data_IF_166787261464
#
_entry.id   IF_166787261464
#
_cell.length_a   1.000
_cell.length_b   1.000
_cell.length_c   1.000
_cell.angle_alpha   90.00
_cell.angle_beta   90.00
_cell.angle_gamma   90.00
#
_symmetry.space_group_name_H-M   'P 1'
#
loop_
_entity.id
_entity.type
_entity.pdbx_description
1 polymer ?
#
# COMPACT_ATOMS: atom_id res chain seq x y z
N UNK A 1 8.84 -21.88 6.01
CA UNK A 1 10.26 -21.24 5.68
C UNK A 1 9.57 -19.69 4.54
N UNK A 2 8.25 -20.12 4.03
CA UNK A 2 7.13 -19.29 3.41
C UNK A 2 6.89 -17.76 3.67
N UNK A 3 6.68 -18.12 5.32
CA UNK A 3 5.89 -16.78 5.87
C UNK A 3 6.31 -15.95 6.09
N UNK A 4 8.07 -15.82 6.29
CA UNK A 4 9.19 -14.64 6.77
C UNK A 4 8.44 -13.93 5.35
N UNK A 5 8.90 -13.74 3.82
CA UNK A 5 8.68 -13.41 2.75
C UNK A 5 7.36 -12.42 2.77
N UNK A 6 6.38 -13.35 3.09
CA UNK A 6 5.05 -12.56 3.39
C UNK A 6 4.81 -11.72 4.41
N UNK A 7 5.84 -11.74 5.52
CA UNK A 7 5.59 -10.57 6.37
C UNK A 7 6.43 -9.21 6.43
N UNK A 8 7.47 -9.41 5.40
CA UNK A 8 8.29 -8.93 5.33
C UNK A 8 7.92 -8.35 3.76
N UNK A 9 7.02 -8.45 2.82
CA UNK A 9 6.83 -7.99 1.94
C UNK A 9 5.57 -6.77 2.49
N UNK A 10 4.36 -7.59 3.45
CA UNK A 10 3.71 -6.85 3.60
C UNK A 10 3.81 -5.75 5.00
N UNK A 11 4.94 -6.00 5.27
CA UNK A 11 6.03 -4.70 6.23
C UNK A 11 6.63 -3.90 5.67
N UNK A 12 6.89 -4.19 4.10
CA UNK A 12 7.75 -3.31 3.02
C UNK A 12 6.45 -2.00 2.65
N UNK A 13 4.92 -2.92 2.56
CA UNK A 13 3.89 -2.15 2.25
C UNK A 13 3.14 -1.25 2.87
N UNK A 14 3.88 -1.67 4.31
CA UNK A 14 3.14 -0.70 5.21
C UNK A 14 3.58 0.44 5.35
N UNK A 15 5.32 0.64 5.22
CA UNK A 15 6.40 1.12 5.17
C UNK A 15 6.08 2.18 4.16
N UNK A 16 5.77 1.96 3.08
CA UNK A 16 5.33 2.72 1.68
C UNK A 16 3.99 3.47 2.00
N UNK A 17 3.09 3.13 2.72
CA UNK A 17 1.97 4.01 3.22
C UNK A 17 2.44 5.07 3.77
N UNK A 18 3.31 5.56 4.00
CA UNK A 18 3.79 6.45 4.95
C UNK A 18 3.89 7.78 3.85
N UNK A 19 4.34 7.43 2.31
CA UNK A 19 4.16 8.47 1.33
C UNK A 19 2.87 8.88 0.93
N UNK A 20 1.81 7.98 0.89
CA UNK A 20 0.51 8.25 0.70
C UNK A 20 -0.23 9.07 1.62
N UNK A 21 -1.59 9.37 1.82
CA UNK A 21 -2.20 10.44 2.92
C UNK A 21 -3.48 9.52 3.59
N UNK A 22 -3.26 7.79 3.30
CA UNK A 22 -3.81 6.87 4.00
C UNK A 22 -3.78 6.94 5.38
N UNK A 23 -2.53 7.21 6.06
CA UNK A 23 -3.12 7.09 7.53
C UNK A 23 -3.52 8.76 7.98
N UNK A 24 -3.98 9.63 7.58
CA UNK A 24 -5.01 11.21 7.67
C UNK A 24 -6.26 10.30 7.52
N UNK A 25 -6.64 9.08 6.15
CA UNK A 25 -7.78 9.16 6.08
C UNK A 25 -9.12 7.66 5.98
N UNK A 26 -7.58 6.78 6.63
CA UNK A 26 -8.08 5.56 7.11
C UNK A 26 -7.81 4.95 8.24
N UNK A 27 -8.71 4.26 9.06
CA UNK A 27 -8.16 3.55 10.55
C UNK A 27 -6.86 2.70 10.33
N UNK A 28 -5.88 2.75 11.29
CA UNK A 28 -4.70 1.85 10.65
C UNK A 28 -4.93 0.33 10.44
N UNK A 29 -6.15 -0.52 11.12
CA UNK A 29 -6.26 -2.12 11.12
C UNK A 29 -6.41 -1.97 9.37
N UNK A 30 -7.22 -1.15 8.96
CA UNK A 30 -7.79 -1.43 7.14
C UNK A 30 -6.57 -1.23 6.52
N UNK A 31 -5.70 -0.36 6.63
CA UNK A 31 -4.50 -0.04 6.06
C UNK A 31 -3.75 -1.35 6.06
N UNK A 32 -3.59 -1.89 7.49
CA UNK A 32 -2.67 -2.96 7.11
C UNK A 32 -3.35 -4.40 6.85
N UNK A 33 -4.59 -4.30 6.64
CA UNK A 33 -5.72 -5.49 5.98
C UNK A 33 -5.72 -5.58 4.32
N UNK A 34 -4.86 -4.00 4.00
CA UNK A 34 -5.15 -3.93 2.58
C UNK A 34 -3.42 -4.00 2.10
N UNK A 35 -2.70 -3.54 3.15
CA UNK A 35 -1.25 -4.50 3.12
C UNK A 35 -0.96 -5.78 2.33
N UNK A 36 -1.59 -6.28 3.39
CA UNK A 36 -1.67 -8.07 3.60
C UNK A 36 -2.31 -8.95 2.10
N UNK A 37 -3.44 -8.06 1.59
CA UNK A 37 -4.34 -8.16 0.50
C UNK A 37 -3.33 -7.95 -0.42
N UNK A 38 -3.27 -6.82 -0.42
CA UNK A 38 -1.40 -6.72 -2.05
C UNK A 38 -0.92 -7.55 -1.75
N UNK A 39 0.20 -8.07 -0.91
CA UNK A 39 1.39 -8.47 -0.40
C UNK A 39 0.40 -10.13 -0.91
N UNK A 40 -1.14 -10.56 -0.66
CA UNK A 40 -1.59 -12.00 -1.00
C UNK A 40 -1.48 -11.84 -2.52
N UNK A 41 -2.31 -11.30 -2.75
CA UNK A 41 -2.61 -10.96 -4.37
C UNK A 41 -0.93 -11.45 -5.27
N UNK A 42 0.20 -10.23 -4.93
CA UNK A 42 0.88 -10.18 -5.37
C UNK A 42 1.66 -11.45 -5.49
N UNK A 43 1.52 -12.17 -4.02
CA UNK A 43 2.28 -13.86 -4.50
C UNK A 43 1.34 -14.93 -4.44
N UNK A 44 0.08 -14.67 -5.40
CA UNK A 44 -0.83 -15.50 -5.85
C UNK A 44 -1.18 -16.29 -4.69
N UNK A 45 -1.13 -15.90 -3.20
CA UNK A 45 -1.77 -16.42 -2.01
C UNK A 45 -3.02 -16.43 -2.07
N UNK A 46 -4.00 -17.60 -2.15
CA UNK A 46 -5.53 -16.87 -1.61
C UNK A 46 -5.35 -17.23 0.10
N UNK A 47 -6.36 -15.93 0.23
CA UNK A 47 -6.58 -15.83 1.52
C UNK A 47 -7.96 -15.72 1.77
N UNK A 48 -9.11 -15.65 0.86
CA UNK A 48 -10.51 -15.01 1.01
C UNK A 48 -10.72 -16.05 2.33
N UNK A 49 -11.10 -16.87 2.53
CA UNK A 49 -11.42 -17.36 3.71
C UNK A 49 -11.02 -16.58 4.86
N UNK A 50 -9.28 -16.34 5.15
CA UNK A 50 -9.12 -15.47 6.21
C UNK A 50 -9.47 -14.47 6.53
N UNK A 51 -9.75 -13.44 5.15
CA UNK A 51 -10.81 -12.44 5.21
C UNK A 51 -12.09 -12.32 5.37
N UNK A 52 -13.36 -13.37 5.17
CA UNK A 52 -14.15 -13.56 5.03
C UNK A 52 -14.80 -13.47 6.78
N UNK A 53 -13.79 -14.32 7.16
CA UNK A 53 -14.02 -14.52 9.36
C UNK A 53 -13.81 -13.45 9.99
N UNK A 54 -13.06 -11.97 9.33
CA UNK A 54 -12.68 -11.18 10.19
C UNK A 54 -13.83 -9.98 9.89
N UNK A 55 -15.08 -10.16 9.23
CA UNK A 55 -16.23 -9.86 8.83
C UNK A 55 -16.05 -8.27 8.65
N UNK A 56 -14.88 -7.96 7.76
CA UNK A 56 -14.58 -6.73 7.08
C UNK A 56 -14.92 -6.58 5.95
N UNK A 57 -15.19 -5.06 5.65
CA UNK A 57 -15.97 -4.44 4.35
C UNK A 57 -14.77 -5.06 3.66
N UNK A 58 -14.58 -5.89 2.36
CA UNK A 58 -13.88 -5.55 1.50
C UNK A 58 -13.59 -5.19 -0.01
N UNK A 59 -14.78 -3.98 0.09
CA UNK A 59 -14.62 -2.94 -0.72
C UNK A 59 -13.70 -1.91 -0.17
N UNK A 60 -13.94 -1.77 1.20
CA UNK A 60 -13.15 -0.78 1.51
C UNK A 60 -12.10 -1.21 1.97
N UNK A 61 -11.16 -2.55 2.08
CA UNK A 61 -10.15 -2.94 1.77
C UNK A 61 -9.75 -3.08 0.41
N UNK A 62 -10.51 -3.46 -0.41
CA UNK A 62 -9.46 -3.60 -2.02
C UNK A 62 -9.69 -1.95 -2.97
N UNK A 63 -10.23 -1.08 -2.43
CA UNK A 63 -10.04 0.48 -2.72
C UNK A 63 -9.08 1.22 -1.92
N UNK A 64 -9.10 0.62 -0.79
CA UNK A 64 -7.26 1.35 -0.31
C UNK A 64 -5.69 0.19 -1.15
N UNK A 65 -6.13 -0.95 -1.04
CA UNK A 65 -5.41 -1.50 -2.02
C UNK A 65 -5.01 -0.94 -3.73
N UNK A 66 -6.08 -0.53 -4.30
CA UNK A 66 -6.21 -0.11 -5.61
C UNK A 66 -5.13 1.48 -5.49
N UNK A 67 -5.34 2.21 -4.03
CA UNK A 67 -4.86 3.34 -3.83
C UNK A 67 -3.08 3.16 -3.45
N UNK A 68 -3.08 2.43 -2.80
CA UNK A 68 -1.35 1.15 -2.76
C UNK A 68 -0.89 1.34 -4.23
N UNK A 69 -1.65 0.45 -4.75
CA UNK A 69 -1.24 0.07 -6.15
C UNK A 69 -1.19 1.01 -7.17
N UNK A 70 -2.10 2.25 -7.36
CA UNK A 70 -2.00 3.63 -8.12
C UNK A 70 -0.59 4.42 -7.51
N UNK A 71 -0.45 4.35 -6.41
CA UNK A 71 1.03 5.12 -5.88
C UNK A 71 2.32 4.55 -6.48
N UNK A 72 2.29 3.17 -6.23
CA UNK A 72 3.30 2.40 -7.37
C UNK A 72 3.37 2.86 -8.20
N UNK A 73 2.76 3.03 -9.36
CA UNK A 73 2.36 3.27 -10.80
C UNK A 73 3.20 4.97 -11.07
N UNK A 74 2.34 5.80 -10.07
CA UNK A 74 2.36 7.53 -10.02
C UNK A 74 3.65 7.56 -9.65
N UNK A 75 4.29 6.79 -8.44
CA UNK A 75 5.72 6.92 -8.35
C UNK A 75 6.59 6.68 -8.84
N UNK A 76 7.07 5.87 -9.94
CA UNK A 76 7.46 5.23 -11.33
C UNK A 76 8.13 6.62 -12.05
N UNK A 77 7.01 7.81 -12.26
CA UNK A 77 7.37 8.51 -12.94
C UNK A 77 7.59 10.22 -12.38
N UNK A 78 8.43 9.82 -10.80
CA UNK A 78 9.13 10.58 -10.08
C UNK A 78 10.68 10.56 -9.95
N UNK A 79 11.03 11.10 -11.43
CA UNK A 79 12.51 11.17 -11.74
C UNK A 79 13.39 12.49 -10.94
N UNK A 80 14.54 12.37 -10.74
CA UNK A 80 15.24 13.54 -9.63
C UNK A 80 15.25 14.87 -10.14
N UNK A 81 15.06 14.83 -12.00
CA UNK A 81 14.69 16.11 -12.61
C UNK A 81 13.56 16.80 -11.81
N UNK A 82 12.80 15.93 -12.22
CA UNK A 82 11.37 16.19 -11.51
C UNK A 82 11.38 16.82 -10.30
N UNK A 83 12.17 16.41 -9.33
CA UNK A 83 12.35 16.58 -7.47
C UNK A 83 12.62 17.80 -7.54
N UNK A 84 14.08 18.42 -8.54
CA UNK A 84 14.71 19.19 -8.64
C UNK A 84 14.27 20.70 -8.65
N UNK A 85 13.45 20.20 -10.14
CA UNK A 85 12.52 21.26 -10.82
C UNK A 85 11.70 21.34 -9.33
N UNK A 86 10.56 20.66 -8.85
CA UNK A 86 9.82 21.40 -8.09
C UNK A 86 10.30 21.74 -6.52
N UNK A 87 11.58 21.84 -6.44
CA UNK A 87 12.57 22.16 -5.28
C UNK A 87 12.75 23.69 -5.57
N UNK A 88 13.28 24.17 -6.96
CA UNK A 88 13.51 25.17 -7.85
C UNK A 88 12.21 26.06 -7.54
N UNK A 89 11.05 25.73 -7.87
CA UNK A 89 9.74 26.86 -7.29
C UNK A 89 9.17 27.13 -6.08
N UNK A 90 10.12 26.11 -4.62
CA UNK A 90 9.93 26.36 -3.52
C UNK A 90 10.81 27.66 -3.15
N UNK A 91 11.42 28.01 -3.85
CA UNK A 91 12.35 29.10 -3.84
C UNK A 91 11.80 30.74 -3.83
N UNK A 92 11.65 31.69 -2.52
CA UNK A 92 11.28 32.54 -2.73
C UNK A 92 11.17 33.43 -3.48
#
# INVERSE_FOLDING_TARGET
MNDISMTQLTWGLVNDTYKMDLILIHPPHLIALACIYTASVYREKDKTAWFEELRVDMNVVKNIAMEILDFYESHRLITDERVAAAFNKLKP
#
